data_IF_359788796717
#
_entry.id   IF_359788796717
#
_cell.length_a   1.000
_cell.length_b   1.000
_cell.length_c   1.000
_cell.angle_alpha   90.00
_cell.angle_beta   90.00
_cell.angle_gamma   90.00
#
_symmetry.space_group_name_H-M   'P 1'
#
loop_
_entity.id
_entity.type
_entity.pdbx_description
1 polymer ?
#
# COMPACT_ATOMS: atom_id res chain seq x y z
N UNK A 1 16.34 8.71 -10.54
CA UNK A 1 14.98 8.49 -9.41
C UNK A 1 14.43 8.09 -10.36
N UNK A 2 13.79 6.88 -10.27
CA UNK A 2 12.96 5.89 -11.07
C UNK A 2 11.52 6.43 -10.68
N UNK A 3 10.45 6.69 -11.52
CA UNK A 3 8.70 7.16 -11.26
C UNK A 3 8.81 5.78 -10.84
N UNK A 4 7.67 5.69 -9.89
CA UNK A 4 6.95 4.32 -9.24
C UNK A 4 6.07 4.59 -10.52
N UNK A 5 5.65 2.93 -10.77
CA UNK A 5 5.03 2.80 -11.80
C UNK A 5 3.58 1.98 -11.28
N UNK A 6 2.33 1.73 -11.98
CA UNK A 6 1.40 0.51 -11.43
C UNK A 6 2.06 -0.75 -11.53
N UNK A 7 1.94 -1.26 -10.29
CA UNK A 7 2.10 -2.90 -11.00
C UNK A 7 1.05 -4.16 -11.01
N UNK A 8 1.20 -5.00 -11.48
CA UNK A 8 0.05 -5.84 -11.78
C UNK A 8 0.63 -7.44 -10.98
N UNK A 9 0.52 -7.28 -10.01
CA UNK A 9 1.16 -8.92 -9.04
C UNK A 9 0.23 -9.85 -9.43
N UNK A 10 -1.46 -9.28 -9.81
CA UNK A 10 -1.86 -10.68 -10.34
C UNK A 10 -1.71 -11.70 -11.40
N UNK A 11 -1.37 -10.10 -12.69
CA UNK A 11 -0.72 -11.04 -14.09
C UNK A 11 0.15 -11.50 -13.73
N UNK A 12 1.30 -11.45 -12.57
CA UNK A 12 2.80 -12.21 -12.22
C UNK A 12 2.25 -13.59 -11.89
N UNK A 13 1.31 -13.68 -11.20
CA UNK A 13 0.87 -14.50 -10.54
C UNK A 13 0.37 -15.80 -11.87
N UNK A 14 -0.65 -15.74 -12.53
CA UNK A 14 -1.58 -16.16 -13.60
C UNK A 14 -0.41 -16.35 -14.45
N UNK A 15 0.74 -15.90 -14.89
CA UNK A 15 1.72 -16.07 -16.02
C UNK A 15 2.90 -16.82 -15.35
N UNK A 16 2.47 -17.10 -13.94
CA UNK A 16 4.06 -18.28 -12.97
C UNK A 16 5.43 -17.72 -13.51
N UNK A 17 5.15 -15.94 -13.56
CA UNK A 17 6.52 -15.64 -13.90
C UNK A 17 7.96 -15.86 -13.34
N UNK A 18 9.05 -16.09 -13.53
CA UNK A 18 10.15 -16.22 -13.06
C UNK A 18 10.34 -15.38 -11.73
N UNK A 19 9.88 -13.96 -12.00
CA UNK A 19 9.81 -13.04 -11.10
C UNK A 19 8.84 -13.55 -9.36
N UNK A 20 7.81 -14.07 -9.93
CA UNK A 20 6.58 -14.85 -9.38
C UNK A 20 7.17 -16.20 -8.39
N UNK A 21 7.83 -17.00 -8.91
CA UNK A 21 8.30 -18.05 -8.67
C UNK A 21 9.16 -17.94 -7.94
N UNK A 22 10.36 -17.05 -7.98
CA UNK A 22 11.75 -16.77 -6.80
C UNK A 22 11.19 -16.00 -5.56
N UNK A 23 10.01 -15.64 -5.60
CA UNK A 23 9.33 -14.37 -4.32
C UNK A 23 9.01 -15.46 -3.54
N UNK A 24 9.48 -16.11 -2.71
CA UNK A 24 9.61 -17.03 -1.25
C UNK A 24 9.38 -16.75 -0.29
N UNK A 25 8.64 -15.87 0.65
CA UNK A 25 9.13 -15.05 1.51
C UNK A 25 9.64 -15.69 3.03
N UNK A 26 9.69 -17.00 2.88
CA UNK A 26 10.09 -18.14 3.63
C UNK A 26 11.29 -18.39 3.66
N UNK A 27 12.04 -18.01 2.52
CA UNK A 27 13.25 -18.36 2.05
C UNK A 27 13.74 -16.89 2.45
N UNK A 28 13.24 -15.90 2.29
CA UNK A 28 13.76 -14.10 1.58
C UNK A 28 14.12 -13.81 3.23
N UNK A 29 15.01 -12.88 3.31
CA UNK A 29 15.16 -11.81 4.38
C UNK A 29 14.40 -10.28 4.17
N UNK A 30 13.51 -10.52 5.43
CA UNK A 30 12.66 -9.07 4.94
C UNK A 30 12.59 -8.31 6.22
N UNK A 31 13.54 -7.10 5.76
CA UNK A 31 13.36 -6.24 7.10
C UNK A 31 12.45 -4.61 6.81
N UNK A 32 11.36 -4.59 7.61
CA UNK A 32 10.84 -3.26 7.13
C UNK A 32 11.66 -2.34 7.89
N UNK A 33 11.96 -1.11 7.20
CA UNK A 33 12.15 0.31 7.30
C UNK A 33 11.48 1.38 7.32
N UNK A 34 10.34 1.47 6.79
CA UNK A 34 9.39 2.20 7.44
C UNK A 34 7.54 1.73 6.99
N UNK A 35 6.51 2.54 7.27
CA UNK A 35 5.59 1.66 6.89
C UNK A 35 5.27 1.49 5.39
N UNK A 36 5.89 2.09 4.70
CA UNK A 36 5.50 1.68 2.99
C UNK A 36 7.27 0.95 2.60
N UNK A 37 8.29 0.87 3.43
CA UNK A 37 9.40 0.55 2.52
C UNK A 37 10.23 -0.87 3.80
N UNK A 38 10.44 -1.83 2.89
CA UNK A 38 11.62 -2.69 3.42
C UNK A 38 12.98 -2.84 2.67
N UNK A 39 13.84 -3.30 3.32
CA UNK A 39 14.83 -4.07 2.61
C UNK A 39 14.64 -5.95 2.63
N UNK A 40 15.12 -6.36 1.40
CA UNK A 40 14.46 -7.76 0.67
C UNK A 40 15.99 -8.12 0.51
N UNK A 41 16.16 -9.26 0.56
CA UNK A 41 17.40 -10.18 0.17
C UNK A 41 16.50 -11.85 -0.28
N UNK A 42 16.68 -11.91 -1.50
CA UNK A 42 16.25 -13.46 -2.18
C UNK A 42 16.94 -14.16 -1.68
N UNK A 43 17.20 -15.51 -1.68
CA UNK A 43 18.50 -16.53 -1.50
C UNK A 43 18.77 -17.09 -2.42
N UNK A 44 18.53 -16.67 -3.97
CA UNK A 44 18.98 -16.10 -5.11
C UNK A 44 19.46 -14.79 -5.79
N UNK A 45 19.16 -14.23 -4.97
CA UNK A 45 20.10 -12.98 -5.72
C UNK A 45 21.09 -12.70 -5.38
N UNK A 46 21.80 -11.22 -6.02
CA UNK A 46 22.72 -10.66 -5.46
C UNK A 46 22.40 -9.07 -4.44
N UNK A 47 22.47 -9.43 -3.40
CA UNK A 47 22.22 -8.93 -2.19
C UNK A 47 20.78 -8.29 -1.86
N UNK A 48 21.04 -6.94 -1.21
CA UNK A 48 19.66 -6.44 -0.46
C UNK A 48 19.51 -5.23 -1.35
N UNK A 49 17.66 -5.49 -1.57
CA UNK A 49 17.48 -4.40 -2.22
C UNK A 49 16.39 -3.59 -1.29
N UNK A 50 16.49 -2.02 -1.81
CA UNK A 50 15.56 -1.21 -1.48
C UNK A 50 13.91 -1.08 -1.75
N UNK A 51 13.10 -1.59 -1.50
CA UNK A 51 11.33 -1.58 -1.96
C UNK A 51 11.04 -0.81 -1.23
N UNK A 52 9.76 0.18 -1.88
CA UNK A 52 8.74 1.10 -1.24
C UNK A 52 7.59 0.53 -2.29
N UNK A 53 6.45 0.24 -1.52
CA UNK A 53 5.35 -0.30 -1.63
C UNK A 53 4.13 0.03 -1.37
N UNK A 54 3.02 0.49 -1.77
CA UNK A 54 1.64 1.12 -1.17
C UNK A 54 0.49 0.29 -2.46
N UNK A 55 -0.55 0.31 -1.89
CA UNK A 55 -1.99 0.16 -2.50
C UNK A 55 -3.00 1.60 -2.36
N UNK A 56 -3.06 2.18 -3.64
CA UNK A 56 -3.68 3.40 -3.67
C UNK A 56 -5.02 3.24 -4.71
N UNK A 57 -6.06 3.50 -4.13
CA UNK A 57 -7.70 3.01 -5.04
C UNK A 57 -7.27 1.63 -5.73
N UNK A 58 -6.75 1.00 -4.65
CA UNK A 58 -6.70 -0.77 -5.15
C UNK A 58 -5.61 -1.10 -6.26
N UNK A 59 -5.02 0.43 -6.63
CA UNK A 59 -3.60 -0.07 -7.46
C UNK A 59 -2.52 -0.61 -6.60
N UNK A 60 -1.67 -0.95 -6.77
CA UNK A 60 -0.46 -1.07 -6.50
C UNK A 60 0.49 -0.24 -7.40
N UNK A 61 1.33 0.37 -6.32
CA UNK A 61 2.26 1.55 -6.34
C UNK A 61 3.42 1.13 -5.47
N UNK A 62 4.84 0.57 -6.80
CA UNK A 62 5.96 0.74 -6.22
C UNK A 62 7.46 0.94 -7.07
N UNK A 63 8.18 0.73 -6.37
CA UNK A 63 9.78 0.64 -7.00
C UNK A 63 10.58 -0.31 -5.89
N UNK A 64 11.48 -0.78 -6.86
CA UNK A 64 12.72 -1.67 -6.07
C UNK A 64 14.24 -0.98 -6.77
N UNK A 65 15.49 -1.06 -6.17
CA UNK A 65 16.54 -0.55 -6.55
C UNK A 65 16.92 -1.97 -7.03
N UNK A 66 16.89 -2.86 -7.24
CA UNK A 66 16.84 -3.75 -8.97
C UNK A 66 17.14 -3.67 -9.94
N UNK A 67 17.74 -3.96 -10.92
CA UNK A 67 17.63 -3.69 -12.51
C UNK A 67 16.81 -4.18 -13.00
N UNK A 68 15.81 -5.36 -12.27
CA UNK A 68 14.62 -5.95 -12.75
C UNK A 68 13.95 -5.77 -13.56
N UNK A 69 13.49 -4.00 -13.54
CA UNK A 69 12.35 -3.50 -14.60
C UNK A 69 13.46 -3.12 -15.66
N UNK A 70 14.90 -3.21 -15.79
CA UNK A 70 15.17 -3.33 -17.22
C UNK A 70 15.15 -4.25 -18.33
N UNK A 71 14.71 -5.65 -17.63
CA UNK A 71 14.62 -6.87 -18.23
C UNK A 71 13.01 -6.97 -18.26
N UNK A 72 12.29 -6.71 -17.00
CA UNK A 72 11.02 -7.56 -17.40
C UNK A 72 9.83 -6.31 -17.09
N UNK A 73 8.69 -5.70 -17.82
CA UNK A 73 7.83 -4.93 -17.65
C UNK A 73 6.56 -5.49 -16.08
N UNK A 74 7.09 -6.35 -15.74
CA UNK A 74 6.16 -6.55 -14.34
C UNK A 74 6.98 -6.40 -13.17
N UNK A 75 6.51 -5.96 -12.09
CA UNK A 75 7.13 -6.69 -10.67
C UNK A 75 8.13 -7.06 -10.61
N UNK A 76 9.20 -6.96 -10.27
CA UNK A 76 10.45 -7.85 -9.75
C UNK A 76 10.23 -8.81 -8.49
N UNK A 77 10.91 -9.88 -8.32
CA UNK A 77 10.87 -11.01 -7.48
C UNK A 77 10.68 -10.16 -5.81
N UNK A 78 11.50 -8.87 -5.71
CA UNK A 78 11.50 -8.31 -4.35
C UNK A 78 9.99 -7.96 -4.22
N UNK A 79 9.47 -7.16 -5.04
CA UNK A 79 7.86 -6.77 -4.88
C UNK A 79 6.92 -7.85 -4.56
N UNK A 80 6.90 -8.82 -5.47
CA UNK A 80 6.20 -10.01 -5.59
C UNK A 80 6.85 -10.29 -3.83
N UNK A 81 8.05 -10.49 -3.10
CA UNK A 81 8.56 -11.38 -1.78
C UNK A 81 7.22 -10.34 -0.73
N UNK A 82 7.52 -9.01 -0.73
CA UNK A 82 6.31 -8.28 0.25
C UNK A 82 4.94 -8.66 -0.22
N UNK A 83 4.37 -8.57 -1.75
CA UNK A 83 3.17 -8.83 -1.75
C UNK A 83 2.99 -10.38 -1.47
N UNK A 84 3.15 -11.37 -1.32
CA UNK A 84 2.96 -12.61 -0.68
C UNK A 84 3.21 -12.56 0.44
N UNK A 85 4.38 -12.14 1.07
CA UNK A 85 4.26 -11.72 2.82
C UNK A 85 2.73 -10.64 3.29
N UNK A 86 2.75 -10.12 2.71
CA UNK A 86 1.49 -9.19 2.95
C UNK A 86 -0.15 -10.49 2.79
N UNK A 87 0.09 -11.50 1.35
CA UNK A 87 -1.43 -12.14 1.47
C UNK A 87 -0.89 -12.96 2.74
N UNK A 88 -0.34 -13.49 3.06
CA UNK A 88 -0.04 -14.63 3.71
C UNK A 88 -0.01 -14.13 5.77
N UNK A 89 0.43 -12.95 5.52
CA UNK A 89 0.61 -12.62 6.97
C UNK A 89 1.87 -12.83 7.23
N UNK A 90 3.03 -12.83 6.54
CA UNK A 90 4.29 -13.70 6.85
C UNK A 90 5.01 -12.28 7.54
N UNK A 91 6.29 -12.48 8.65
CA UNK A 91 6.37 -11.50 9.65
C UNK A 91 7.44 -11.15 8.76
N UNK A 92 8.35 -10.06 9.20
CA UNK A 92 9.25 -9.51 8.99
C UNK A 92 10.58 -9.83 10.11
N UNK A 93 12.09 -9.38 10.27
CA UNK A 93 12.38 -10.45 11.02
C UNK A 93 12.63 -9.92 12.60
N UNK A 94 11.61 -9.11 12.05
CA UNK A 94 11.49 -8.52 13.96
C UNK A 94 10.44 -9.02 14.12
N UNK A 95 9.39 -10.04 13.69
CA UNK A 95 8.03 -10.64 14.01
C UNK A 95 6.89 -9.76 14.19
N UNK A 96 7.11 -8.90 13.28
CA UNK A 96 6.13 -8.11 12.80
C UNK A 96 5.61 -8.26 11.37
N UNK A 97 4.27 -8.44 11.15
CA UNK A 97 3.63 -9.11 9.67
C UNK A 97 4.09 -7.59 8.71
N UNK A 98 4.23 -8.61 7.67
CA UNK A 98 4.41 -7.28 6.21
C UNK A 98 3.07 -6.95 6.24
N UNK A 99 2.67 -5.80 6.24
CA UNK A 99 1.33 -5.16 6.14
C UNK A 99 1.71 -4.34 4.52
N UNK A 100 0.88 -4.25 3.66
CA UNK A 100 1.19 -2.97 2.89
C UNK A 100 0.21 -1.40 3.14
N UNK A 101 0.72 -0.55 3.55
CA UNK A 101 -0.08 0.30 3.26
C UNK A 101 -0.92 0.85 2.50
N UNK A 102 -2.46 0.71 3.02
CA UNK A 102 -3.54 0.99 1.51
C UNK A 102 -3.79 2.68 2.21
N UNK A 103 -3.65 3.48 0.98
CA UNK A 103 -3.82 4.56 0.51
C UNK A 103 -5.34 4.90 0.18
N UNK A 104 -6.21 5.14 1.15
CA UNK A 104 -7.11 5.73 0.32
C UNK A 104 -7.78 6.79 0.81
N UNK A 105 -7.51 7.87 0.18
CA UNK A 105 -7.74 9.06 0.20
C UNK A 105 -9.68 9.54 0.47
N UNK A 106 -9.64 8.34 1.24
CA UNK A 106 -11.55 8.28 1.60
C UNK A 106 -11.87 10.07 1.76
N UNK A 107 -13.28 10.59 1.14
CA UNK A 107 -13.74 11.68 0.99
C UNK A 107 -13.97 12.28 2.31
N UNK A 108 -13.39 12.69 3.38
CA UNK A 108 -13.51 12.90 4.67
C UNK A 108 -12.68 14.67 4.77
N UNK A 109 -12.08 14.94 3.34
CA UNK A 109 -11.34 16.18 3.71
C UNK A 109 -12.38 17.31 3.17
N UNK A 110 -13.68 16.43 2.26
CA UNK A 110 -14.94 17.37 1.91
C UNK A 110 -16.37 17.64 2.66
N UNK A 111 -16.04 16.71 3.23
CA UNK A 111 -17.44 16.47 4.61
C UNK A 111 -17.14 17.54 5.82
N UNK A 112 -16.07 17.72 5.96
CA UNK A 112 -15.54 18.63 7.26
C UNK A 112 -16.11 20.16 7.01
N UNK A 113 -16.44 20.88 5.86
CA UNK A 113 -16.26 22.36 5.52
C UNK A 113 -17.64 22.63 4.99
N UNK A 114 -18.71 22.05 5.29
CA UNK A 114 -20.20 21.77 5.00
C UNK A 114 -20.73 21.81 6.05
N UNK A 115 -20.67 22.34 7.41
CA UNK A 115 -21.40 22.45 8.67
C UNK A 115 -21.22 23.66 9.63
N UNK A 116 -21.28 24.89 8.66
CA UNK A 116 -21.67 26.16 9.34
C UNK A 116 -22.30 26.79 8.58
N UNK A 117 -23.70 27.18 8.22
CA UNK A 117 -24.61 27.76 7.90
C UNK A 117 -26.21 27.27 7.58
N UNK A 118 -26.20 27.10 8.79
CA UNK A 118 -27.87 27.18 8.97
C UNK A 118 -28.30 28.34 10.35
N UNK A 119 -28.23 29.50 9.74
CA UNK A 119 -28.34 30.72 10.22
C UNK A 119 -30.18 30.58 11.12
N UNK A 120 -29.30 31.13 12.48
CA UNK A 120 -30.11 31.05 13.61
C UNK A 120 -31.29 32.27 13.57
N UNK A 121 -32.39 31.33 12.88
CA UNK A 121 -33.63 33.00 12.47
C UNK A 121 -34.17 32.69 13.89
N UNK A 122 -33.89 33.89 14.82
CA UNK A 122 -34.73 34.53 15.72
C UNK A 122 -35.80 34.84 15.17
N UNK A 123 -36.54 34.28 15.70
CA UNK A 123 -38.36 34.81 16.08
C UNK A 123 -39.00 34.85 17.10
N UNK A 124 -38.70 35.90 17.70
CA UNK A 124 -40.03 36.12 19.26
C UNK A 124 -41.32 36.48 18.77
N UNK A 125 -41.80 35.83 19.11
CA UNK A 125 -43.27 35.62 19.18
C UNK A 125 -44.71 35.41 19.71
N UNK A 126 -44.43 36.12 20.85
CA UNK A 126 -45.12 35.88 22.54
C UNK A 126 -46.93 35.43 22.20
N UNK A 127 -47.03 34.73 23.46
CA UNK A 127 -48.56 35.08 24.21
C UNK A 127 -49.77 33.81 24.04
N UNK A 128 -49.62 33.05 24.67
CA UNK A 128 -51.01 32.25 25.17
C UNK A 128 -50.72 32.14 26.43
N UNK A 129 -52.25 32.84 26.95
CA UNK A 129 -53.25 32.88 28.13
C UNK A 129 -54.55 32.85 28.23
N UNK A 130 -54.83 31.65 27.71
CA UNK A 130 -55.96 30.85 28.64
C UNK A 130 -57.17 31.45 28.81
N UNK A 131 -57.93 31.11 28.43
CA UNK A 131 -59.58 31.05 29.23
C UNK A 131 -59.98 29.19 29.34
#
# INVERSE_FOLDING_TARGET
>A
MTASRPLNFTAEREQETTSFERADPTASLIEQRSPQSWTVSLPDGDGTHHVTLIQDYGVYIGRCTCEGFQYNEGPCAHLCTIRKADTIGYPDVNGTPVSIERVNRDLDDELADHHDDMETVRADGARRIRR
#
